data_IF_005487659586
#
_entry.id   IF_005487659586
#
_cell.length_a   1.000
_cell.length_b   1.000
_cell.length_c   1.000
_cell.angle_alpha   90.00
_cell.angle_beta   90.00
_cell.angle_gamma   90.00
#
_symmetry.space_group_name_H-M   'P 1'
#
loop_
_entity.id
_entity.type
_entity.pdbx_description
1 polymer ?
#
# COMPACT_ATOMS: atom_id res chain seq x y z
N UNK A 1 3.19 27.34 1.79
CA UNK A 1 2.07 27.09 0.89
C UNK A 1 0.95 26.23 1.66
N UNK A 2 0.02 25.81 1.38
CA UNK A 2 -0.91 25.30 2.47
C UNK A 2 -0.98 23.76 1.84
N UNK A 3 -0.98 23.01 3.17
CA UNK A 3 -0.89 21.22 3.15
C UNK A 3 -2.26 20.92 3.19
N UNK A 4 -2.65 19.90 2.39
CA UNK A 4 -3.99 19.38 1.89
C UNK A 4 -3.80 17.47 2.63
N UNK A 5 -4.74 17.39 3.17
CA UNK A 5 -4.97 16.19 3.53
C UNK A 5 -6.37 15.74 2.87
N UNK A 6 -6.38 14.51 2.57
CA UNK A 6 -7.93 13.82 2.22
C UNK A 6 -7.51 11.86 2.76
N UNK A 7 -8.51 11.91 3.87
CA UNK A 7 -9.09 10.68 4.69
C UNK A 7 -9.98 9.95 4.16
N UNK A 8 -10.77 9.03 4.69
CA UNK A 8 -11.67 8.71 4.81
C UNK A 8 -12.40 8.93 5.69
N UNK A 9 -13.81 9.58 5.21
CA UNK A 9 -14.86 10.36 6.17
C UNK A 9 -15.41 9.63 7.01
N UNK A 10 -15.59 8.09 6.98
CA UNK A 10 -15.59 6.89 7.97
C UNK A 10 -14.62 5.79 8.28
N UNK A 11 -13.88 5.67 9.06
CA UNK A 11 -13.14 4.55 9.47
C UNK A 11 -13.74 3.74 10.74
N UNK A 12 -13.60 2.32 10.80
CA UNK A 12 -13.71 1.21 11.85
C UNK A 12 -12.70 0.59 11.86
N UNK A 13 -11.78 0.36 13.20
CA UNK A 13 -10.86 -0.13 13.57
C UNK A 13 -11.05 -1.91 14.50
N UNK A 14 -10.46 -2.47 14.27
CA UNK A 14 -10.41 -3.60 15.44
C UNK A 14 -11.39 -4.70 14.72
N UNK A 15 -10.95 -6.13 15.92
CA UNK A 15 -11.24 -7.04 15.42
C UNK A 15 -13.24 -6.65 15.87
N UNK A 16 -13.70 -7.21 14.27
CA UNK A 16 -14.96 -7.29 14.01
C UNK A 16 -15.79 -6.06 13.60
N UNK A 17 -14.55 -5.05 12.85
CA UNK A 17 -15.19 -4.18 12.19
C UNK A 17 -15.95 -4.17 11.16
N UNK A 18 -15.99 -5.31 10.36
CA UNK A 18 -16.56 -5.41 9.44
C UNK A 18 -18.10 -5.41 9.83
N UNK A 19 -18.37 -5.96 10.79
CA UNK A 19 -20.10 -5.90 11.33
C UNK A 19 -20.56 -4.70 11.00
N UNK A 20 -19.98 -3.84 11.04
CA UNK A 20 -20.75 -2.13 10.70
C UNK A 20 -20.87 -2.12 9.14
N UNK A 21 -20.83 -2.94 8.10
CA UNK A 21 -21.26 -2.68 6.99
C UNK A 21 -22.13 -2.79 6.28
N UNK A 22 -23.36 -3.47 7.20
CA UNK A 22 -24.62 -3.26 6.92
C UNK A 22 -25.39 -2.26 7.69
N UNK A 23 -24.84 -1.40 8.58
CA UNK A 23 -25.08 -0.18 8.99
C UNK A 23 -24.82 0.77 7.92
N UNK A 24 -23.97 1.00 7.46
CA UNK A 24 -23.36 1.97 6.49
C UNK A 24 -24.23 1.90 5.58
N UNK A 25 -23.97 0.85 5.08
CA UNK A 25 -24.88 0.27 3.30
C UNK A 25 -26.49 0.64 3.90
N UNK A 26 -26.89 0.45 5.07
CA UNK A 26 -28.60 1.32 4.89
C UNK A 26 -28.80 2.81 5.20
N UNK A 27 -27.52 3.57 5.90
CA UNK A 27 -27.57 4.50 6.25
C UNK A 27 -27.10 5.67 4.93
N UNK A 28 -26.24 4.82 4.15
CA UNK A 28 -25.82 5.56 2.49
C UNK A 28 -26.91 5.40 1.82
N UNK A 29 -28.15 4.46 2.16
CA UNK A 29 -29.26 4.58 1.25
C UNK A 29 -28.95 3.20 -0.12
N UNK A 30 -27.39 3.23 0.05
CA UNK A 30 -27.08 1.69 -0.67
C UNK A 30 -28.40 0.41 -1.01
N UNK A 31 -28.55 -0.01 -2.14
CA UNK A 31 -29.47 -1.18 -2.46
C UNK A 31 -28.01 -2.64 -2.94
N UNK A 32 -27.01 -2.41 -3.78
CA UNK A 32 -26.59 -3.79 -4.59
C UNK A 32 -24.93 -3.79 -4.24
N UNK A 33 -24.34 -4.38 -3.91
CA UNK A 33 -22.89 -4.09 -4.22
C UNK A 33 -22.72 -4.93 -5.17
N UNK A 34 -21.09 -4.06 -5.28
CA UNK A 34 -20.33 -5.60 -6.63
C UNK A 34 -18.87 -5.46 -5.64
N UNK A 35 -18.81 -6.52 -5.34
CA UNK A 35 -17.70 -6.85 -4.34
C UNK A 35 -16.68 -7.42 -5.43
N UNK A 36 -16.01 -6.67 -5.28
CA UNK A 36 -15.05 -6.24 -5.89
C UNK A 36 -13.45 -7.50 -5.15
N UNK A 37 -12.88 -8.56 -5.50
CA UNK A 37 -11.79 -9.51 -4.65
C UNK A 37 -11.13 -10.37 -5.73
N UNK A 38 -10.37 -10.90 -5.08
CA UNK A 38 -9.93 -12.16 -5.63
C UNK A 38 -10.13 -14.26 -5.32
N UNK A 39 -10.11 -14.84 -6.50
CA UNK A 39 -10.25 -16.05 -6.12
C UNK A 39 -9.49 -16.57 -4.86
N UNK A 40 -8.62 -16.55 -4.75
CA UNK A 40 -7.96 -16.59 -2.93
C UNK A 40 -8.68 -16.58 -2.05
N UNK A 41 -9.01 -15.36 -1.90
CA UNK A 41 -9.76 -15.04 -0.55
C UNK A 41 -11.27 -15.27 -1.00
N UNK A 42 -11.80 -15.97 -1.42
CA UNK A 42 -13.12 -16.52 -1.88
C UNK A 42 -12.50 -18.38 -1.36
N UNK A 43 -11.81 -18.83 -1.63
CA UNK A 43 -11.08 -19.85 -1.66
C UNK A 43 -10.68 -20.25 0.21
N UNK A 44 -10.59 -19.27 0.69
CA UNK A 44 -10.20 -18.85 1.81
C UNK A 44 -11.20 -18.66 3.19
N UNK A 45 -12.44 -18.59 2.11
CA UNK A 45 -13.49 -18.55 3.41
C UNK A 45 -13.79 -16.82 3.71
N UNK A 46 -13.34 -15.83 3.31
CA UNK A 46 -12.83 -14.48 4.01
C UNK A 46 -14.04 -13.72 3.22
N UNK A 47 -14.20 -14.16 1.75
CA UNK A 47 -15.79 -13.52 1.01
C UNK A 47 -16.99 -13.47 1.86
N UNK A 48 -16.68 -15.14 2.48
CA UNK A 48 -18.41 -15.23 2.83
C UNK A 48 -18.61 -15.00 4.05
N UNK A 49 -17.51 -14.21 5.23
CA UNK A 49 -17.84 -13.41 6.07
C UNK A 49 -18.41 -12.17 5.46
N UNK A 50 -18.05 -11.19 4.48
CA UNK A 50 -18.75 -10.32 4.21
C UNK A 50 -20.26 -10.60 3.45
N UNK A 51 -20.13 -12.09 2.91
CA UNK A 51 -21.23 -12.14 1.81
C UNK A 51 -22.50 -12.38 2.66
N UNK A 52 -22.49 -12.90 4.22
CA UNK A 52 -23.37 -13.80 5.01
C UNK A 52 -23.45 -12.40 5.91
N UNK A 53 -23.23 -11.43 6.31
CA UNK A 53 -23.27 -10.26 6.57
C UNK A 53 -24.31 -9.81 5.78
N UNK A 54 -23.95 -9.68 4.70
CA UNK A 54 -25.28 -8.61 3.94
C UNK A 54 -26.17 -9.83 3.11
N UNK A 55 -26.02 -10.77 3.52
CA UNK A 55 -27.28 -12.14 3.24
C UNK A 55 -28.40 -11.57 4.41
N UNK A 56 -27.88 -12.13 5.77
CA UNK A 56 -28.22 -11.83 7.18
C UNK A 56 -28.97 -10.25 7.14
N UNK A 57 -28.80 -9.60 6.46
CA UNK A 57 -29.36 -7.89 6.13
C UNK A 57 -30.02 -7.44 5.11
N UNK A 58 -30.43 -8.91 4.40
CA UNK A 58 -31.17 -8.78 2.93
C UNK A 58 -30.78 -7.49 2.20
N UNK A 59 -29.24 -7.61 2.07
CA UNK A 59 -28.36 -6.82 1.45
C UNK A 59 -27.97 -7.45 0.00
N UNK A 60 -28.31 -7.13 -1.17
CA UNK A 60 -28.15 -7.61 -2.50
C UNK A 60 -26.85 -7.38 -2.61
N UNK A 61 -26.35 -8.53 -3.47
CA UNK A 61 -24.60 -8.25 -4.14
C UNK A 61 -24.23 -9.25 -5.06
N UNK A 62 -23.35 -8.65 -6.05
CA UNK A 62 -22.52 -9.58 -7.19
C UNK A 62 -20.95 -9.30 -6.68
N UNK A 63 -20.59 -10.42 -6.96
CA UNK A 63 -18.95 -10.93 -6.82
C UNK A 63 -18.43 -10.98 -7.78
N UNK A 64 -17.06 -10.19 -8.09
CA UNK A 64 -16.17 -10.15 -8.94
C UNK A 64 -14.75 -10.58 -8.61
N UNK A 65 -14.51 -11.72 -8.63
CA UNK A 65 -13.34 -12.50 -8.03
C UNK A 65 -11.80 -12.43 -9.07
N UNK A 66 -12.42 -11.74 -10.21
CA UNK A 66 -10.82 -12.15 -10.51
C UNK A 66 -9.60 -10.94 -10.71
N UNK A 67 -9.52 -10.35 -9.98
CA UNK A 67 -8.75 -9.43 -9.44
C UNK A 67 -7.18 -10.80 -9.12
N UNK A 68 -5.93 -9.78 -9.77
CA UNK A 68 -4.87 -10.49 -9.93
C UNK A 68 -3.81 -9.55 -8.85
N UNK A 69 -2.93 -10.39 -8.55
CA UNK A 69 -1.40 -9.47 -7.55
C UNK A 69 -0.96 -8.62 -8.96
N UNK A 70 -0.57 -7.51 -8.57
CA UNK A 70 -0.22 -6.42 -9.73
C UNK A 70 -1.35 -5.99 -10.64
N UNK A 71 -2.65 -5.44 -10.72
CA UNK A 71 -3.60 -5.73 -11.21
C UNK A 71 -3.86 -4.52 -12.91
N UNK A 72 -4.17 -5.59 -13.67
CA UNK A 72 -3.41 -5.20 -15.00
C UNK A 72 -4.71 -4.35 -15.59
N UNK A 73 -4.84 -3.53 -16.71
CA UNK A 73 -5.41 -2.56 -17.36
C UNK A 73 -6.67 -3.57 -18.05
N UNK A 74 -6.34 -4.95 -18.41
CA UNK A 74 -7.20 -5.76 -18.67
C UNK A 74 -8.34 -6.29 -17.46
N UNK A 75 -8.01 -6.65 -16.15
CA UNK A 75 -8.32 -6.70 -15.23
C UNK A 75 -9.44 -5.88 -14.75
N UNK A 76 -8.96 -4.38 -14.77
CA UNK A 76 -10.19 -2.97 -14.39
C UNK A 76 -10.83 -2.98 -15.46
N UNK A 77 -10.86 -3.31 -17.11
CA UNK A 77 -11.37 -3.33 -18.06
C UNK A 77 -13.17 -4.49 -17.85
N UNK A 78 -12.62 -5.90 -17.42
CA UNK A 78 -13.22 -6.82 -17.50
C UNK A 78 -13.82 -6.41 -15.81
N UNK A 79 -13.97 -5.79 -14.72
CA UNK A 79 -14.58 -5.48 -13.55
C UNK A 79 -15.34 -4.16 -13.64
N UNK A 80 -15.19 -2.94 -14.62
CA UNK A 80 -15.86 -2.53 -15.12
C UNK A 80 -17.26 -2.97 -15.81
N UNK A 81 -16.82 -3.99 -17.08
CA UNK A 81 -18.30 -4.35 -18.02
C UNK A 81 -18.76 -5.37 -16.71
N UNK A 82 -18.64 -5.69 -15.83
CA UNK A 82 -18.93 -6.75 -14.88
C UNK A 82 -20.11 -5.81 -13.81
N UNK A 83 -19.28 -4.61 -13.48
CA UNK A 83 -20.05 -3.26 -12.40
C UNK A 83 -21.19 -2.98 -13.22
N UNK A 84 -20.91 -2.73 -14.77
CA UNK A 84 -22.37 -2.00 -15.10
C UNK A 84 -23.51 -3.25 -15.67
N UNK A 85 -22.94 -4.80 -15.88
CA UNK A 85 -24.05 -5.42 -16.37
C UNK A 85 -24.49 -5.90 -14.38
N UNK A 86 -24.27 -5.72 -13.68
CA UNK A 86 -24.38 -6.08 -12.25
C UNK A 86 -25.74 -5.93 -11.43
N UNK A 87 -25.76 -3.94 -11.92
CA UNK A 87 -26.41 -3.46 -11.17
C UNK A 87 -26.45 -2.89 -10.23
N UNK A 88 -25.40 -2.85 -9.86
CA UNK A 88 -24.96 -2.32 -8.54
C UNK A 88 -24.83 -1.10 -8.59
N UNK A 89 -24.65 -0.20 -7.56
CA UNK A 89 -24.83 0.78 -6.88
C UNK A 89 -23.50 1.57 -6.32
N UNK A 90 -22.67 0.30 -5.45
CA UNK A 90 -21.66 0.72 -4.92
C UNK A 90 -20.47 -0.49 -4.38
N UNK A 91 -19.50 -0.14 -4.79
CA UNK A 91 -18.54 -1.07 -4.53
C UNK A 91 -18.21 -1.56 -3.62
N UNK A 92 -17.76 -2.65 -3.00
CA UNK A 92 -17.37 -3.54 -2.00
C UNK A 92 -16.33 -3.94 -2.23
N UNK A 93 -15.07 -3.11 -2.10
CA UNK A 93 -13.82 -4.30 -2.27
C UNK A 93 -13.12 -4.46 -1.08
N UNK A 94 -12.79 -6.19 -1.07
CA UNK A 94 -12.50 -7.03 -0.26
C UNK A 94 -10.95 -7.73 -0.66
N UNK A 95 -9.96 -7.13 0.05
CA UNK A 95 -8.63 -7.92 -0.03
C UNK A 95 -7.16 -6.84 -0.02
N UNK A 96 -6.91 -7.30 -0.24
CA UNK A 96 -5.12 -6.59 -0.38
C UNK A 96 -5.13 -5.60 -1.15
N UNK A 97 -4.01 -4.23 -1.52
CA UNK A 97 -3.97 -3.74 -2.48
C UNK A 97 -4.56 -3.69 -3.81
N UNK A 98 -4.41 -5.20 -4.54
CA UNK A 98 -4.26 -5.44 -5.72
C UNK A 98 -6.04 -5.34 -5.99
N UNK A 99 -6.81 -6.18 -5.02
CA UNK A 99 -7.92 -5.78 -5.08
C UNK A 99 -8.93 -4.15 -4.85
N UNK A 100 -8.31 -3.17 -3.73
CA UNK A 100 -9.01 -2.22 -3.49
C UNK A 100 -8.49 -1.29 -4.81
N UNK A 101 -7.01 -1.48 -5.35
CA UNK A 101 -6.72 -0.35 -6.39
C UNK A 101 -7.84 -0.88 -7.62
N UNK A 102 -8.25 -2.23 -7.96
CA UNK A 102 -8.98 -2.48 -9.31
C UNK A 102 -10.24 -1.91 -8.87
N UNK A 103 -10.83 -1.82 -8.02
CA UNK A 103 -12.40 -1.53 -7.11
C UNK A 103 -12.35 -0.05 -7.74
N UNK A 104 -10.88 0.87 -7.33
CA UNK A 104 -10.84 2.11 -7.12
C UNK A 104 -10.86 2.71 -8.62
N UNK A 105 -9.99 1.70 -9.54
CA UNK A 105 -10.12 2.00 -10.90
C UNK A 105 -11.58 2.17 -12.31
N UNK A 106 -11.77 0.48 -11.23
CA UNK A 106 -13.71 0.42 -11.83
C UNK A 106 -14.07 1.93 -11.13
N UNK A 107 -14.49 2.37 -10.40
CA UNK A 107 -14.77 3.19 -9.61
C UNK A 107 -15.37 4.68 -10.41
N UNK A 108 -13.32 4.87 -10.75
CA UNK A 108 -13.48 6.18 -11.34
C UNK A 108 -14.16 5.79 -12.67
N UNK A 109 -13.12 4.89 -13.46
CA UNK A 109 -13.76 4.72 -14.49
C UNK A 109 -15.12 5.12 -15.08
N UNK A 110 -16.21 4.33 -14.29
CA UNK A 110 -17.32 4.05 -14.31
C UNK A 110 -18.05 5.51 -14.13
N UNK A 111 -17.59 6.28 -13.23
CA UNK A 111 -18.12 7.89 -13.26
C UNK A 111 -17.16 8.94 -13.96
N UNK A 112 -16.41 8.43 -14.74
CA UNK A 112 -15.55 9.37 -15.91
C UNK A 112 -14.70 8.59 -17.17
N UNK A 113 -16.00 8.25 -17.83
CA UNK A 113 -16.33 7.20 -18.99
C UNK A 113 -15.13 7.94 -20.18
N UNK A 114 -14.31 9.05 -20.38
CA UNK A 114 -13.59 9.42 -20.67
C UNK A 114 -12.25 8.58 -20.69
N UNK A 115 -12.23 8.00 -19.55
CA UNK A 115 -10.44 7.36 -19.10
C UNK A 115 -10.69 5.88 -19.40
N UNK A 116 -11.71 5.29 -20.11
CA UNK A 116 -12.24 3.67 -20.56
C UNK A 116 -10.63 3.28 -21.23
N UNK A 117 -9.04 3.97 -21.39
CA UNK A 117 -8.71 3.48 -21.89
C UNK A 117 -7.50 2.62 -20.59
N UNK A 118 -7.89 3.50 -19.63
CA UNK A 118 -7.20 3.34 -18.02
C UNK A 118 -6.15 3.80 -17.85
N UNK A 119 -5.28 3.98 -18.58
CA UNK A 119 -3.68 4.47 -19.02
C UNK A 119 -3.98 6.27 -19.09
N UNK A 120 -5.09 6.70 -19.19
CA UNK A 120 -4.81 8.40 -19.30
C UNK A 120 -5.21 8.80 -17.84
N UNK A 121 -5.09 7.54 -16.90
CA UNK A 121 -5.27 8.29 -15.28
C UNK A 121 -4.42 8.50 -14.68
N UNK A 122 -2.93 8.08 -15.62
CA UNK A 122 -1.58 8.22 -14.83
C UNK A 122 -1.57 9.60 -14.00
N UNK A 123 -0.81 9.27 -13.16
CA UNK A 123 -0.30 10.79 -12.49
C UNK A 123 -1.43 11.46 -11.95
N UNK A 124 -1.73 12.68 -11.89
CA UNK A 124 -2.51 13.91 -11.35
C UNK A 124 -3.60 13.98 -12.49
N UNK A 125 -4.43 12.67 -13.12
CA UNK A 125 -5.58 12.88 -14.15
C UNK A 125 -7.00 13.85 -13.64
N UNK A 126 -7.36 14.57 -14.63
CA UNK A 126 -8.38 15.41 -14.36
C UNK A 126 -9.95 15.54 -14.53
N UNK A 127 -10.15 14.01 -13.71
CA UNK A 127 -11.30 13.81 -13.46
C UNK A 127 -12.29 14.42 -13.04
N UNK A 128 -13.55 14.34 -13.15
CA UNK A 128 -14.85 15.44 -13.01
C UNK A 128 -15.58 15.42 -12.03
N UNK A 129 -15.87 13.87 -11.96
CA UNK A 129 -17.02 13.39 -11.02
C UNK A 129 -16.09 12.36 -9.97
N UNK A 130 -16.99 12.25 -8.40
CA UNK A 130 -16.30 11.39 -7.66
C UNK A 130 -16.35 9.86 -8.21
N UNK A 131 -15.62 9.04 -8.16
CA UNK A 131 -15.79 7.36 -8.03
C UNK A 131 -17.30 6.87 -7.66
N UNK A 132 -17.66 5.81 -8.37
CA UNK A 132 -18.87 5.20 -7.49
C UNK A 132 -18.34 5.28 -5.97
N UNK A 133 -19.22 5.49 -5.34
CA UNK A 133 -19.09 4.73 -3.51
C UNK A 133 -18.29 3.86 -3.28
N UNK A 134 -17.09 3.37 -3.25
CA UNK A 134 -16.65 2.48 -2.42
C UNK A 134 -16.54 2.29 -0.99
N UNK A 135 -16.60 1.34 -0.10
CA UNK A 135 -16.18 0.20 1.03
C UNK A 135 -15.25 -0.46 0.73
N UNK A 136 -14.22 0.07 1.54
CA UNK A 136 -12.82 -1.03 1.58
C UNK A 136 -12.40 -1.90 2.99
N UNK A 137 -12.60 -2.95 2.72
CA UNK A 137 -12.07 -4.32 3.71
C UNK A 137 -10.75 -4.52 3.28
N UNK A 138 -9.84 -4.19 4.00
CA UNK A 138 -8.22 -4.60 3.83
C UNK A 138 -8.31 -6.20 4.47
N UNK A 139 -7.56 -6.97 3.53
CA UNK A 139 -7.39 -8.05 4.41
C UNK A 139 -5.59 -8.68 4.68
N UNK A 140 -5.23 -7.71 3.98
CA UNK A 140 -3.56 -7.62 4.17
C UNK A 140 -3.18 -6.03 5.14
N UNK A 141 -1.99 -6.14 6.09
CA UNK A 141 -1.83 -5.25 7.02
C UNK A 141 -0.87 -4.72 6.03
N UNK A 142 -0.60 -3.70 5.00
CA UNK A 142 0.46 -3.05 4.34
C UNK A 142 0.31 -2.27 3.34
N UNK A 143 -0.70 -2.34 2.27
CA UNK A 143 -1.02 -1.26 1.36
C UNK A 143 -1.65 0.38 1.97
N UNK A 144 -2.44 0.30 2.83
CA UNK A 144 -3.00 1.41 3.18
C UNK A 144 -4.16 1.87 1.88
N UNK A 145 -4.12 0.83 1.08
CA UNK A 145 -4.99 1.35 -0.17
C UNK A 145 -6.66 1.70 0.32
N UNK A 146 -7.26 0.79 1.44
CA UNK A 146 -8.58 1.63 1.98
C UNK A 146 -8.45 3.13 2.26
N UNK A 147 -6.61 3.78 2.76
CA UNK A 147 -7.33 5.05 2.74
C UNK A 147 -6.56 5.93 1.81
N UNK A 148 -5.72 5.60 0.98
CA UNK A 148 -4.91 6.11 0.20
C UNK A 148 -6.16 7.02 -0.86
N UNK A 149 -5.64 7.88 -1.67
CA UNK A 149 -6.00 8.47 -2.99
C UNK A 149 -5.26 8.16 -4.20
N UNK A 150 -4.60 7.11 -3.76
CA UNK A 150 -3.36 6.13 -5.15
C UNK A 150 -4.15 4.89 -5.53
N UNK A 151 -4.13 4.34 -6.59
CA UNK A 151 -4.43 3.16 -7.24
C UNK A 151 -3.22 3.11 -8.05
N UNK A 152 -2.39 1.48 -8.54
CA UNK A 152 -1.12 1.17 -9.60
C UNK A 152 -1.75 0.45 -10.05
N UNK A 153 -1.88 0.21 -11.51
CA UNK A 153 -2.41 -0.69 -12.32
C UNK A 153 -0.73 -0.98 -13.57
N UNK A 154 -0.88 -2.10 -13.74
CA UNK A 154 0.14 -3.04 -14.70
C UNK A 154 -0.69 -2.00 -16.41
N UNK A 155 0.44 -1.85 -16.63
CA UNK A 155 -0.01 -2.47 -18.35
C UNK A 155 0.97 -2.65 -18.86
N UNK A 156 0.36 -3.89 -18.68
CA UNK A 156 1.51 -5.03 -19.91
C UNK A 156 1.88 -5.08 -21.52
N UNK A 157 1.39 -3.63 -22.19
CA UNK A 157 2.03 -3.19 -23.46
C UNK A 157 2.67 -2.73 -23.07
N UNK A 158 3.06 -1.63 -22.28
CA UNK A 158 4.31 -1.30 -22.04
C UNK A 158 5.59 -1.66 -20.88
N UNK A 159 4.82 -2.69 -20.41
CA UNK A 159 5.69 -3.63 -19.15
C UNK A 159 5.98 -2.60 -18.41
N UNK A 160 5.27 -2.01 -17.51
CA UNK A 160 5.05 -0.90 -16.89
C UNK A 160 3.83 -0.88 -15.92
N UNK A 161 4.24 -0.48 -14.26
CA UNK A 161 2.98 -0.04 -13.71
C UNK A 161 3.26 1.24 -13.67
N UNK A 162 1.77 1.73 -13.31
CA UNK A 162 1.60 3.38 -13.23
C UNK A 162 0.70 3.88 -12.20
N UNK A 163 1.28 4.64 -11.53
CA UNK A 163 0.40 5.68 -10.26
C UNK A 163 -0.47 6.07 -10.52
N UNK A 164 -1.78 5.82 -10.37
CA UNK A 164 -3.27 7.25 -10.50
C UNK A 164 -2.90 7.91 -9.20
N UNK A 165 -3.68 8.74 -9.01
CA UNK A 165 -3.57 10.19 -7.99
C UNK A 165 -4.93 10.82 -8.03
N UNK A 166 -5.95 10.29 -7.34
CA UNK A 166 -7.18 11.38 -7.45
C UNK A 166 -7.70 11.54 -6.79
N UNK A 167 -8.20 12.20 -5.77
CA UNK A 167 -8.92 13.02 -4.66
C UNK A 167 -10.34 12.19 -4.82
N UNK A 168 -10.95 12.10 -6.28
CA UNK A 168 -12.62 10.89 -6.36
C UNK A 168 -12.04 9.99 -6.07
N UNK A 169 -11.07 9.14 -5.90
CA UNK A 169 -10.88 7.42 -5.85
C UNK A 169 -11.13 7.24 -4.49
N UNK A 170 -11.19 7.94 -3.02
CA UNK A 170 -10.50 7.84 -1.80
C UNK A 170 -11.98 7.22 -1.25
N UNK A 171 -11.97 6.21 -0.32
CA UNK A 171 -13.24 4.85 -0.39
C UNK A 171 -14.21 5.77 1.00
N UNK A 172 -15.22 5.80 0.86
CA UNK A 172 -15.86 6.64 1.68
C UNK A 172 -16.23 5.66 2.95
N UNK A 173 -15.85 4.89 3.07
CA UNK A 173 -15.77 3.98 4.32
C UNK A 173 -14.57 3.18 4.32
N UNK A 174 -13.71 3.19 5.18
CA UNK A 174 -13.14 1.72 5.23
C UNK A 174 -13.40 0.78 6.58
N UNK A 175 -12.90 -0.54 6.27
CA UNK A 175 -13.13 -1.23 7.79
C UNK A 175 -11.79 -2.42 8.41
N UNK A 176 -11.04 -1.29 9.01
CA UNK A 176 -10.14 -1.76 9.01
C UNK A 176 -9.65 -3.21 10.17
N UNK A 177 -10.14 -4.85 10.06
CA UNK A 177 -10.95 -5.68 10.51
C UNK A 177 -9.56 -6.71 10.55
N UNK A 178 -8.72 -6.63 12.08
CA UNK A 178 -7.57 -7.51 11.90
C UNK A 178 -8.02 -9.14 12.20
N UNK A 179 -9.57 -9.19 12.40
CA UNK A 179 -9.58 -10.88 11.92
C UNK A 179 -10.24 -11.24 10.16
N UNK A 180 -9.99 -10.18 9.48
CA UNK A 180 -9.51 -10.48 7.79
C UNK A 180 -8.22 -10.29 7.61
N UNK A 181 -7.19 -10.18 8.68
CA UNK A 181 -5.92 -10.29 8.63
C UNK A 181 -5.11 -11.53 9.11
N UNK A 182 -6.10 -12.09 10.02
CA UNK A 182 -5.70 -13.69 10.44
C UNK A 182 -4.73 -14.45 10.21
N UNK A 183 -5.45 -14.79 8.86
CA UNK A 183 -5.02 -16.43 7.68
C UNK A 183 -4.29 -15.92 7.40
N UNK A 184 -3.56 -14.30 7.45
CA UNK A 184 -2.38 -14.07 6.20
C UNK A 184 -1.13 -14.94 6.59
N UNK A 185 -0.70 -16.09 5.46
CA UNK A 185 0.31 -16.41 5.86
C UNK A 185 1.68 -15.69 6.14
N UNK A 186 2.94 -16.24 6.95
CA UNK A 186 3.84 -15.79 7.58
C UNK A 186 4.43 -14.51 6.72
N UNK A 187 5.04 -15.24 5.51
CA UNK A 187 5.48 -14.79 4.40
C UNK A 187 5.24 -13.50 4.02
N UNK A 188 3.50 -13.41 3.86
CA UNK A 188 2.78 -12.52 3.44
C UNK A 188 2.96 -11.30 4.06
N UNK A 189 2.68 -11.55 5.41
CA UNK A 189 2.45 -10.82 6.82
C UNK A 189 3.82 -10.25 7.00
N UNK A 190 5.26 -10.89 6.84
CA UNK A 190 6.60 -10.09 6.84
C UNK A 190 6.68 -8.84 5.42
N UNK A 191 6.02 -9.16 4.51
CA UNK A 191 5.97 -8.90 2.98
C UNK A 191 5.62 -7.72 3.23
N UNK A 192 4.24 -7.67 3.61
CA UNK A 192 3.00 -6.25 3.52
C UNK A 192 3.37 -5.53 4.89
N UNK A 193 4.11 -6.31 6.37
CA UNK A 193 4.14 -5.21 7.28
C UNK A 193 5.60 -4.57 7.13
N UNK A 194 6.59 -4.99 6.70
CA UNK A 194 7.81 -4.51 5.85
C UNK A 194 7.49 -3.33 4.68
N UNK A 195 6.52 -3.47 3.93
CA UNK A 195 5.53 -2.82 2.89
C UNK A 195 5.07 -1.57 3.66
N UNK A 196 4.28 -2.00 5.43
CA UNK A 196 3.86 -1.15 5.97
C UNK A 196 4.68 0.29 6.29
N UNK A 197 6.11 -0.58 6.82
CA UNK A 197 6.82 0.13 7.24
C UNK A 197 8.42 0.77 6.46
N UNK A 198 8.24 0.64 5.00
CA UNK A 198 8.59 1.55 3.88
C UNK A 198 7.56 2.55 3.41
N UNK A 199 6.29 2.96 3.80
CA UNK A 199 5.31 3.58 3.80
C UNK A 199 5.86 4.41 4.77
N UNK A 200 6.02 4.16 6.23
CA UNK A 200 5.38 4.97 7.11
C UNK A 200 7.54 5.89 7.32
N UNK A 201 8.18 5.36 6.54
CA UNK A 201 9.65 5.67 6.83
C UNK A 201 10.04 6.67 5.67
N UNK A 202 9.64 6.04 4.44
CA UNK A 202 9.35 7.24 3.10
C UNK A 202 8.77 8.28 3.45
N UNK A 203 7.25 8.36 3.86
CA UNK A 203 6.62 9.21 3.73
C UNK A 203 7.08 10.36 5.48
N UNK A 204 7.92 9.63 5.95
CA UNK A 204 8.48 10.43 7.16
C UNK A 204 9.24 11.09 6.50
N UNK A 205 10.21 10.81 5.35
CA UNK A 205 11.25 11.58 4.92
C UNK A 205 11.03 12.25 3.89
N UNK A 206 10.23 12.36 3.24
CA UNK A 206 9.35 12.97 1.87
C UNK A 206 9.75 14.38 1.40
N UNK A 207 10.30 14.96 0.36
CA UNK A 207 10.00 16.25 -0.02
C UNK A 207 8.87 16.71 0.68
N UNK A 208 7.99 16.47 0.71
CA UNK A 208 6.67 17.12 0.96
C UNK A 208 6.01 17.02 2.38
N UNK A 209 7.08 15.99 3.67
CA UNK A 209 6.57 15.83 4.96
C UNK A 209 6.49 17.14 5.62
N UNK A 210 5.50 17.53 6.69
CA UNK A 210 5.12 18.46 7.41
C UNK A 210 4.33 18.03 8.54
N UNK A 211 4.38 18.76 9.74
CA UNK A 211 4.15 18.38 10.71
C UNK A 211 3.06 17.17 11.34
N UNK A 212 2.15 17.31 10.66
CA UNK A 212 0.68 16.22 10.47
C UNK A 212 1.20 14.75 9.86
N UNK A 213 1.79 14.86 8.89
CA UNK A 213 2.08 13.68 8.28
C UNK A 213 3.15 13.14 9.10
N UNK A 214 4.43 13.90 9.73
CA UNK A 214 5.33 13.24 10.44
C UNK A 214 4.68 12.45 11.83
N UNK A 215 3.63 13.14 12.37
CA UNK A 215 3.11 12.41 13.53
C UNK A 215 2.23 11.24 13.11
N UNK A 216 1.76 11.56 12.12
CA UNK A 216 1.04 9.75 11.68
C UNK A 216 2.37 8.91 11.29
N UNK A 217 2.89 9.22 10.39
CA UNK A 217 4.41 8.40 10.25
C UNK A 217 5.33 7.80 11.64
N UNK A 218 5.75 8.65 12.17
CA UNK A 218 6.15 8.09 13.47
C UNK A 218 5.85 7.02 14.54
N UNK A 219 4.03 7.61 14.75
CA UNK A 219 3.24 6.65 15.52
C UNK A 219 3.24 5.50 14.33
N UNK A 220 3.02 5.33 13.43
CA UNK A 220 2.83 3.94 12.33
C UNK A 220 3.76 3.20 12.71
N UNK A 221 5.50 3.91 12.06
CA UNK A 221 6.42 3.20 12.86
C UNK A 221 6.98 2.83 14.14
N UNK A 222 6.39 3.32 15.26
CA UNK A 222 6.53 2.80 16.45
C UNK A 222 5.59 1.48 16.32
N UNK A 223 4.56 1.59 15.97
CA UNK A 223 3.30 0.39 15.67
C UNK A 223 3.76 -0.80 15.42
N UNK A 224 4.41 -0.44 14.07
CA UNK A 224 4.78 -1.29 12.76
C UNK A 224 6.52 -2.36 13.46
N UNK A 225 6.77 -1.46 14.54
CA UNK A 225 8.45 -1.97 14.81
C UNK A 225 8.21 -2.96 15.75
N UNK A 226 7.35 -2.61 16.80
CA UNK A 226 7.05 -3.52 18.35
C UNK A 226 6.09 -4.73 17.51
N UNK A 227 5.53 -4.43 16.60
CA UNK A 227 4.37 -5.82 16.80
C UNK A 227 4.64 -6.26 15.11
N UNK A 228 5.23 -6.31 14.46
CA UNK A 228 5.77 -6.82 13.37
C UNK A 228 6.19 -8.53 13.58
N UNK A 229 7.21 -8.59 13.90
CA UNK A 229 7.51 -9.84 14.71
C UNK A 229 6.69 -10.75 15.24
N UNK A 230 5.28 -9.80 16.26
CA UNK A 230 4.32 -11.09 16.79
C UNK A 230 3.46 -11.30 15.44
N UNK A 231 2.93 -10.35 14.80
CA UNK A 231 1.58 -10.72 13.61
C UNK A 231 2.30 -11.51 12.50
N UNK A 232 3.67 -11.79 12.88
CA UNK A 232 4.67 -12.95 11.57
C UNK A 232 4.32 -14.10 12.41
N UNK A 233 4.22 -14.10 13.88
CA UNK A 233 4.41 -15.49 14.46
C UNK A 233 2.91 -15.86 14.61
N UNK A 234 1.77 -15.09 13.98
CA UNK A 234 0.54 -15.09 14.44
C UNK A 234 -0.31 -15.02 15.95
N UNK A 235 0.44 -13.91 16.32
CA UNK A 235 -0.04 -13.20 17.28
C UNK A 235 -1.26 -12.42 17.34
N UNK A 236 -2.41 -12.62 17.97
CA UNK A 236 -3.72 -11.80 17.73
C UNK A 236 -3.43 -10.41 18.14
N UNK A 237 -2.79 -9.72 18.93
CA UNK A 237 -2.38 -8.45 19.56
C UNK A 237 -1.59 -8.07 18.39
N UNK A 238 -0.55 -8.73 17.65
CA UNK A 238 0.28 -8.00 16.68
C UNK A 238 -0.55 -8.09 15.36
N UNK A 239 -1.25 -8.82 15.22
CA UNK A 239 -1.86 -8.55 13.80
C UNK A 239 -2.92 -7.39 13.85
N UNK A 240 -3.86 -7.43 15.45
CA UNK A 240 -4.34 -5.90 15.43
C UNK A 240 -3.70 -4.65 15.26
N UNK A 241 -2.97 -5.04 16.04
CA UNK A 241 -1.60 -3.34 16.19
C UNK A 241 -0.89 -3.31 14.24
N UNK A 242 -1.06 -4.77 13.94
CA UNK A 242 -0.11 -4.28 12.77
C UNK A 242 -1.41 -3.56 11.75
N UNK A 243 -2.33 -3.86 11.45
CA UNK A 243 -3.92 -3.29 11.30
C UNK A 243 -3.89 -2.06 11.42
N UNK A 244 -3.79 -1.47 12.48
CA UNK A 244 -3.64 -0.07 12.72
C UNK A 244 -2.30 0.67 11.96
N UNK A 245 -0.96 0.20 12.64
CA UNK A 245 -0.24 0.59 11.82
C UNK A 245 0.17 0.91 10.28
N UNK A 246 -0.34 0.02 9.90
CA UNK A 246 -0.73 0.21 8.23
C UNK A 246 -1.13 1.08 7.82
N UNK A 247 -2.68 1.58 8.30
CA UNK A 247 -3.65 2.14 7.76
C UNK A 247 -3.20 3.88 8.46
N UNK A 248 -2.28 4.01 9.38
CA UNK A 248 -1.67 5.06 10.06
C UNK A 248 -0.97 5.53 9.40
N UNK A 249 0.03 4.89 8.35
CA UNK A 249 1.02 5.24 7.69
C UNK A 249 0.11 5.64 6.35
N UNK A 250 -0.71 4.83 5.77
CA UNK A 250 -1.87 5.57 4.91
C UNK A 250 -2.13 6.98 4.49
N UNK A 251 -2.76 7.21 6.28
CA UNK A 251 -2.61 8.25 6.36
C UNK A 251 -1.82 9.36 6.06
N UNK A 252 -0.67 9.29 6.28
CA UNK A 252 0.23 10.01 5.97
C UNK A 252 0.94 10.01 4.68
N UNK A 253 1.27 8.82 4.07
CA UNK A 253 1.95 9.00 2.75
C UNK A 253 1.15 9.34 1.57
N UNK A 254 -0.01 9.21 1.53
CA UNK A 254 -1.02 9.52 0.23
C UNK A 254 -0.85 10.98 0.41
N UNK A 255 -0.97 11.55 1.38
CA UNK A 255 -1.03 13.06 1.60
C UNK A 255 0.44 13.77 0.87
N UNK A 256 1.56 13.52 1.19
CA UNK A 256 2.85 14.20 0.94
C UNK A 256 4.16 13.13 0.14
N UNK A 257 3.05 11.79 -0.26
CA UNK A 257 4.19 11.01 -1.04
C UNK A 257 5.08 9.65 -0.62
N UNK A 258 6.01 9.80 -1.63
CA UNK A 258 6.91 8.78 -0.80
C UNK A 258 8.42 9.02 -1.28
N UNK A 259 9.21 7.56 -1.10
CA UNK A 259 10.65 8.14 -2.05
C UNK A 259 11.14 7.13 -3.07
N UNK A 260 12.56 6.59 -3.30
CA UNK A 260 13.54 5.78 -4.30
C UNK A 260 13.05 4.13 -4.04
N UNK A 261 12.68 3.94 -2.57
CA UNK A 261 12.48 2.66 -2.50
C UNK A 261 10.93 2.37 -3.58
N UNK A 262 9.98 2.91 -3.18
CA UNK A 262 9.26 2.54 -4.02
C UNK A 262 9.17 3.09 -5.42
N UNK A 263 9.96 3.51 -6.02
CA UNK A 263 10.54 3.76 -7.34
C UNK A 263 11.41 2.71 -7.89
N UNK A 264 12.30 2.14 -7.17
CA UNK A 264 12.78 1.07 -7.34
C UNK A 264 12.22 -0.30 -7.37
N UNK A 265 11.37 -0.25 -6.18
CA UNK A 265 10.25 -0.95 -6.78
C UNK A 265 9.28 -1.54 -7.35
N UNK A 266 8.55 -0.56 -8.02
CA UNK A 266 7.54 -0.56 -8.95
C UNK A 266 7.93 -1.62 -10.32
N UNK A 267 9.23 -1.09 -10.72
CA UNK A 267 9.36 -1.96 -11.86
C UNK A 267 9.82 -3.26 -11.97
N UNK A 268 10.13 -3.68 -10.59
CA UNK A 268 10.66 -5.11 -10.49
C UNK A 268 9.13 -5.75 -10.20
N UNK A 269 8.08 -5.09 -10.14
CA UNK A 269 6.72 -5.78 -10.42
C UNK A 269 6.64 -6.02 -11.82
N UNK A 270 6.74 -4.99 -12.13
CA UNK A 270 6.38 -4.72 -13.70
C UNK A 270 7.24 -5.99 -14.77
N UNK A 271 8.42 -6.10 -14.05
CA UNK A 271 9.31 -7.23 -14.82
C UNK A 271 9.45 -8.48 -14.59
N UNK A 272 9.57 -8.51 -13.47
CA UNK A 272 9.53 -10.22 -12.96
C UNK A 272 8.09 -10.63 -11.77
N UNK A 273 6.90 -10.01 -11.80
CA UNK A 273 5.94 -10.16 -11.25
C UNK A 273 5.86 -10.25 -9.69
N UNK A 274 7.12 -9.54 -9.29
CA UNK A 274 7.98 -9.60 -7.98
C UNK A 274 6.51 -8.94 -7.05
N UNK A 275 6.57 -9.24 -5.82
CA UNK A 275 5.60 -8.85 -4.83
C UNK A 275 6.06 -7.74 -4.03
N UNK A 276 5.08 -7.03 -4.43
CA UNK A 276 5.38 -5.35 -3.78
C UNK A 276 6.37 -5.20 -2.55
N UNK A 277 5.38 -5.74 -1.79
CA UNK A 277 6.03 -5.71 -0.21
C UNK A 277 7.51 -6.06 -0.13
N UNK A 278 7.97 -7.46 -1.03
CA UNK A 278 9.61 -8.47 -0.77
C UNK A 278 10.12 -7.70 -1.39
N UNK A 279 9.85 -6.39 -2.42
CA UNK A 279 10.62 -5.73 -3.12
C UNK A 279 10.96 -4.77 -2.56
N UNK A 280 9.97 -3.90 -1.85
CA UNK A 280 10.46 -2.89 -1.38
C UNK A 280 10.98 -3.33 -0.09
N UNK A 281 10.96 -4.59 0.82
CA UNK A 281 11.90 -4.79 1.99
C UNK A 281 13.12 -5.32 1.76
N UNK A 282 13.64 -5.45 0.99
CA UNK A 282 14.41 -6.05 0.26
C UNK A 282 15.40 -4.43 -0.03
N UNK A 283 14.82 -3.54 -0.68
CA UNK A 283 15.41 -1.97 -0.74
C UNK A 283 15.71 -1.44 0.17
N UNK A 284 14.68 -0.99 0.82
CA UNK A 284 14.54 -0.06 2.21
C UNK A 284 15.59 0.12 3.09
N UNK A 285 16.55 -0.75 3.23
CA UNK A 285 17.85 -0.35 4.40
C UNK A 285 18.60 0.34 3.27
N UNK A 286 18.93 -0.37 2.30
CA UNK A 286 20.21 0.18 1.28
C UNK A 286 19.82 1.47 1.04
N UNK A 287 18.20 1.99 0.53
CA UNK A 287 17.83 3.45 -0.40
C UNK A 287 17.89 4.33 1.33
N UNK A 288 17.51 3.22 2.48
CA UNK A 288 17.81 4.41 3.65
C UNK A 288 19.16 4.84 4.00
N UNK A 289 19.98 3.78 3.61
CA UNK A 289 21.33 4.26 4.01
C UNK A 289 22.23 5.20 2.94
N UNK A 290 21.44 5.10 2.01
CA UNK A 290 21.89 6.51 0.59
C UNK A 290 21.44 7.46 1.02
N UNK A 291 20.00 7.57 1.40
CA UNK A 291 19.37 8.76 2.20
C UNK A 291 19.74 9.94 3.21
N UNK A 292 20.61 8.84 4.30
CA UNK A 292 20.60 8.78 5.82
C UNK A 292 21.33 10.65 5.44
N UNK A 293 21.87 11.34 4.92
CA UNK A 293 22.78 12.45 4.72
C UNK A 293 21.53 13.87 4.70
N UNK A 294 20.49 13.27 4.04
CA UNK A 294 19.07 14.20 3.53
C UNK A 294 17.67 14.38 4.70
N UNK A 295 18.09 13.83 5.81
CA UNK A 295 16.64 13.32 6.59
C UNK A 295 16.63 14.33 7.89
N UNK A 296 17.92 15.04 8.06
CA UNK A 296 18.05 16.67 9.37
C UNK A 296 18.15 14.98 10.14
N UNK A 297 17.27 15.33 11.36
CA UNK A 297 17.78 14.19 13.13
C UNK A 297 16.42 13.53 12.85
N UNK A 298 15.64 13.04 11.55
CA UNK A 298 14.18 12.50 11.38
C UNK A 298 15.12 10.71 11.48
N UNK A 299 16.03 10.48 11.32
CA UNK A 299 16.72 8.90 11.69
C UNK A 299 16.61 8.37 12.89
N UNK A 300 17.58 9.68 13.99
CA UNK A 300 17.22 9.66 15.34
C UNK A 300 16.01 9.26 15.77
N UNK A 301 14.81 9.94 15.23
CA UNK A 301 13.59 9.67 15.79
C UNK A 301 12.68 8.06 15.03
N UNK A 302 13.38 7.35 13.97
CA UNK A 302 13.20 6.16 13.49
C UNK A 302 13.83 5.33 13.86
N UNK A 303 15.38 5.35 14.95
CA UNK A 303 16.24 4.48 15.49
C UNK A 303 15.36 4.35 17.01
N UNK A 304 14.72 5.49 17.50
CA UNK A 304 13.91 5.13 18.75
C UNK A 304 12.33 5.45 18.91
N UNK A 305 11.77 5.21 17.64
CA UNK A 305 10.52 4.50 18.05
C UNK A 305 10.59 2.79 17.06
N UNK A 306 11.94 2.76 16.41
CA UNK A 306 12.26 0.90 16.55
C UNK A 306 12.63 0.79 17.64
N UNK A 307 12.44 1.34 18.82
CA UNK A 307 13.36 0.55 19.83
C UNK A 307 15.03 0.32 20.30
N UNK A 308 15.71 1.02 19.40
CA UNK A 308 17.27 1.44 19.82
C UNK A 308 17.20 1.70 21.29
N UNK A 309 17.95 1.29 21.84
CA UNK A 309 18.61 1.47 23.47
C UNK A 309 20.04 2.74 23.14
N UNK A 310 19.77 3.84 23.72
CA UNK A 310 20.35 4.96 23.93
C UNK A 310 20.64 5.94 22.53
N UNK A 311 20.21 6.11 21.78
CA UNK A 311 19.70 6.62 21.11
C UNK A 311 19.89 8.09 21.42
N UNK A 312 19.48 8.95 22.08
CA UNK A 312 19.84 9.91 22.81
C UNK A 312 21.17 10.72 23.34
N UNK A 313 22.21 9.41 23.49
CA UNK A 313 23.41 9.71 23.57
C UNK A 313 24.13 9.57 22.94
N UNK A 314 23.93 8.87 21.73
CA UNK A 314 24.63 8.75 20.36
C UNK A 314 24.80 10.01 19.22
N UNK A 315 26.19 10.02 18.44
CA UNK A 315 25.63 11.22 17.66
C UNK A 315 25.04 10.94 16.47
N UNK A 316 24.40 11.85 15.57
CA UNK A 316 23.70 11.93 14.72
C UNK A 316 23.84 10.82 13.59
N UNK A 317 25.11 10.44 13.03
CA UNK A 317 25.96 9.56 12.07
C UNK A 317 25.72 8.08 12.74
N UNK A 318 25.70 8.14 14.36
CA UNK A 318 25.37 6.70 15.04
C UNK A 318 24.22 6.38 15.28
N UNK A 319 23.39 7.41 15.11
CA UNK A 319 21.93 7.33 14.88
C UNK A 319 21.14 6.92 13.76
N UNK A 320 21.46 7.83 12.58
CA UNK A 320 21.64 6.97 11.41
C UNK A 320 21.83 5.55 10.96
N UNK A 321 22.88 5.34 11.53
CA UNK A 321 23.22 3.82 10.95
C UNK A 321 22.69 3.15 12.00
N UNK A 322 22.16 3.46 13.12
CA UNK A 322 21.43 2.23 14.18
C UNK A 322 19.66 2.34 13.28
N UNK A 323 19.15 3.32 12.84
CA UNK A 323 18.18 3.07 12.40
C UNK A 323 17.93 2.02 11.65
N UNK A 324 19.14 2.11 9.90
CA UNK A 324 19.05 1.54 9.49
C UNK A 324 19.44 0.21 9.68
N UNK A 325 20.28 -0.11 10.83
CA UNK A 325 20.54 -1.18 11.06
C UNK A 325 19.31 -1.82 11.86
N UNK A 326 18.57 -1.08 12.28
CA UNK A 326 17.35 -1.98 13.34
C UNK A 326 16.10 -2.33 12.42
N UNK A 327 15.89 -1.65 11.06
CA UNK A 327 15.01 -1.75 10.03
C UNK A 327 15.60 -3.44 9.24
N UNK A 328 17.40 -3.33 8.96
CA UNK A 328 17.47 -4.66 8.38
C UNK A 328 17.66 -5.61 9.01
N UNK A 329 17.57 -5.61 10.61
CA UNK A 329 17.79 -6.47 11.68
C UNK A 329 16.02 -6.92 11.50
N UNK A 330 15.33 -6.70 11.46
CA UNK A 330 13.72 -6.59 11.56
C UNK A 330 13.48 -7.29 10.30
N UNK A 331 13.89 -7.15 9.03
CA UNK A 331 13.76 -7.74 7.80
C UNK A 331 14.48 -9.37 7.85
N UNK A 332 15.59 -9.37 8.78
CA UNK A 332 16.01 -10.41 8.62
C UNK A 332 15.10 -11.53 9.62
N UNK A 333 14.93 -11.25 10.88
CA UNK A 333 13.99 -11.63 11.84
C UNK A 333 12.89 -12.44 11.07
N UNK A 334 12.07 -11.14 10.65
CA UNK A 334 11.14 -11.85 9.97
C UNK A 334 10.77 -12.74 8.35
N UNK A 335 12.11 -12.71 7.92
CA UNK A 335 12.16 -13.71 6.64
C UNK A 335 12.18 -13.27 5.91
N UNK A 336 12.84 -11.72 5.38
CA UNK A 336 12.74 -11.35 3.88
C UNK A 336 14.07 -11.56 3.44
N UNK A 337 13.83 -12.12 2.06
CA UNK A 337 14.96 -12.31 1.07
C UNK A 337 16.49 -11.65 1.15
N UNK A 338 17.40 -11.61 1.00
CA UNK A 338 18.31 -10.55 1.24
C UNK A 338 19.00 -10.07 -0.11
N UNK A 339 18.48 -10.73 -0.83
CA UNK A 339 18.74 -10.06 -2.81
C UNK A 339 17.74 -10.09 -3.58
N UNK A 340 18.21 -9.34 -4.13
CA UNK A 340 17.11 -9.25 -5.48
C UNK A 340 17.08 -10.60 -6.66
N UNK A 341 18.30 -11.13 -6.49
CA UNK A 341 18.33 -12.24 -7.20
C UNK A 341 17.71 -13.50 -6.37
N UNK A 342 17.44 -13.42 -5.36
CA UNK A 342 16.32 -14.58 -4.84
C UNK A 342 15.08 -14.36 -4.94
N UNK A 343 14.72 -13.06 -5.67
CA UNK A 343 13.51 -13.02 -6.68
C UNK A 343 13.17 -12.87 -7.92
N UNK A 344 14.30 -13.48 -8.31
CA UNK A 344 14.34 -13.48 -9.90
C UNK A 344 14.95 -11.96 -11.02
N UNK A 345 15.50 -11.52 -10.08
CA UNK A 345 15.93 -10.07 -10.23
C UNK A 345 17.81 -10.60 -11.30
N UNK A 346 17.83 -9.95 -12.87
CA UNK A 346 18.61 -10.39 -12.93
C UNK A 346 19.77 -8.67 -13.68
N UNK A 347 20.89 -9.25 -13.19
CA UNK A 347 22.36 -7.81 -13.15
C UNK A 347 22.00 -7.23 -14.99
N UNK A 348 21.62 -8.23 -15.90
CA UNK A 348 21.76 -7.53 -17.44
C UNK A 348 20.26 -6.86 -17.67
N UNK A 349 19.52 -6.66 -16.85
CA UNK A 349 18.36 -5.40 -16.73
C UNK A 349 18.42 -4.44 -15.95
N UNK A 350 19.95 -4.26 -15.38
CA UNK A 350 19.87 -3.46 -14.07
C UNK A 350 19.62 -1.50 -15.21
N UNK A 351 20.36 -1.85 -15.95
CA UNK A 351 20.33 -0.52 -16.90
C UNK A 351 19.45 0.16 -17.06
N UNK A 352 18.06 -1.08 -17.71
CA UNK A 352 17.10 -0.41 -18.07
C UNK A 352 16.34 -0.31 -17.06
N UNK A 353 16.04 -0.71 -15.92
CA UNK A 353 15.46 -1.02 -14.62
C UNK A 353 15.28 0.06 -13.63
N UNK A 354 16.29 0.45 -13.63
CA UNK A 354 17.36 2.40 -13.16
C UNK A 354 16.65 3.27 -14.04
N UNK A 355 16.25 2.88 -15.05
CA UNK A 355 15.96 4.12 -15.75
C UNK A 355 14.21 4.59 -15.77
N UNK A 356 13.59 3.26 -15.53
CA UNK A 356 11.81 3.01 -15.42
C UNK A 356 11.70 3.68 -13.82
N UNK A 357 12.97 2.83 -13.02
CA UNK A 357 12.84 3.82 -11.58
C UNK A 357 12.99 4.92 -11.76
N UNK A 358 13.83 6.06 -12.24
CA UNK A 358 14.01 7.17 -12.01
C UNK A 358 12.72 8.25 -12.51
N UNK A 359 12.07 7.36 -13.81
CA UNK A 359 10.90 7.89 -14.21
C UNK A 359 9.34 7.91 -13.56
N UNK A 360 9.51 6.80 -12.27
CA UNK A 360 8.58 6.82 -11.66
C UNK A 360 7.73 8.02 -10.59
N UNK A 361 6.45 8.06 -10.56
CA UNK A 361 6.18 9.04 -9.80
C UNK A 361 6.74 9.27 -8.44
N UNK A 362 6.86 8.27 -7.76
CA UNK A 362 7.16 7.82 -5.79
C UNK A 362 8.70 8.69 -6.41
N UNK A 363 9.62 8.38 -7.05
CA UNK A 363 11.10 8.69 -7.19
C UNK A 363 11.34 10.58 -6.61
N UNK A 364 10.61 11.36 -7.28
CA UNK A 364 10.71 12.72 -7.50
C UNK A 364 9.93 12.69 -5.83
N UNK A 365 9.87 11.91 -4.96
CA UNK A 365 9.62 12.77 -3.57
C UNK A 365 10.43 12.42 -2.55
N UNK A 366 11.59 11.51 -3.04
CA UNK A 366 12.74 11.58 -2.69
C UNK A 366 13.35 12.73 -2.16
N UNK A 367 14.09 12.87 -0.73
CA UNK A 367 14.76 13.79 0.17
C UNK A 367 15.93 14.06 -0.76
N UNK A 368 16.74 12.73 -1.39
CA UNK A 368 18.02 13.12 -2.14
C UNK A 368 17.67 13.39 -3.48
N UNK A 369 17.96 14.34 -3.59
CA UNK A 369 18.01 14.05 -5.40
C UNK A 369 18.94 12.97 -6.06
N UNK A 370 18.39 12.43 -7.26
CA UNK A 370 19.21 11.07 -7.63
C UNK A 370 19.07 10.83 -9.36
N UNK A 371 19.88 9.90 -9.92
CA UNK A 371 20.28 10.23 -10.91
C UNK A 371 20.29 8.06 -11.39
N UNK A 372 20.14 7.80 -12.99
CA UNK A 372 20.24 6.33 -13.37
C UNK A 372 21.58 5.81 -12.77
N UNK A 373 23.06 6.50 -12.83
CA UNK A 373 23.91 5.75 -12.01
C UNK A 373 23.78 5.34 -11.06
N UNK A 374 23.40 6.39 -9.84
CA UNK A 374 23.75 6.10 -8.52
C UNK A 374 22.18 5.05 -8.39
N UNK A 375 21.03 4.81 -9.12
CA UNK A 375 20.09 3.80 -8.65
C UNK A 375 20.69 2.64 -9.65
N UNK A 376 21.52 2.78 -10.68
CA UNK A 376 22.37 1.33 -10.96
C UNK A 376 22.81 0.95 -9.61
N UNK A 377 24.21 1.71 -9.48
CA UNK A 377 24.29 1.02 -8.46
C UNK A 377 23.98 0.88 -6.86
N UNK A 378 23.02 1.15 -6.79
CA UNK A 378 21.86 0.41 -5.82
C UNK A 378 21.80 -0.76 -5.99
N UNK A 379 21.20 -1.02 -6.92
CA UNK A 379 20.54 -2.58 -7.58
C UNK A 379 21.76 -3.52 -7.65
N UNK A 380 22.98 -2.62 -8.21
CA UNK A 380 24.02 -3.51 -8.08
C UNK A 380 24.20 -3.75 -6.59
N UNK A 381 24.34 -3.53 -5.58
CA UNK A 381 24.51 -3.66 -4.48
C UNK A 381 24.18 -4.80 -3.59
N UNK A 382 22.68 -5.17 -4.50
CA UNK A 382 21.62 -5.93 -3.84
C UNK A 382 21.66 -7.13 -4.62
N UNK A 383 22.75 -7.45 -5.74
CA UNK A 383 22.69 -8.40 -6.55
C UNK A 383 23.28 -9.86 -5.42
#
# INVERSE_FOLDING_TARGET
MANRMILNETSYFGAGAITHIPEEVKARGFEKAFIVTDEGLVKAGLVEKITKLLKDNALSYEIFDKTVPNPTVAVVKDGIEAYKASGADYILAVGGGSPIDTAKAIGIVVANPEFSDIVSLEGVAPTKNPSVPLLAVPTTSGTAAEVTINYVITDEVKKRKFVCVDVHDIPVVAFVDSEMMLGMPKDLAAATGMDALTHAIEGYITKGAWEMSDMLHIKAIEIIARSLRDSVNGDLTGREDMALGQYIAGMGFSNVGLGLVHGMAHPLGAWYDTPHGVANAILLPTVMDYNKEFTGDKYRNIATAMGVSGVEEMSLEEARDAAVNAVRQLGIDVGIPKTLTEVGFKAEDVEQIAKDALVDVTTGGNPRDTNVEEIVELYRSLL
#
